data_IF_500198355903
#
_entry.id   IF_500198355903
#
_cell.length_a   1.000
_cell.length_b   1.000
_cell.length_c   1.000
_cell.angle_alpha   90.00
_cell.angle_beta   90.00
_cell.angle_gamma   90.00
#
_symmetry.space_group_name_H-M   'P 1'
#
loop_
_entity.id
_entity.type
_entity.pdbx_description
1 polymer ?
#
# COMPACT_ATOMS: atom_id res chain seq x y z
N UNK A 1 0.30 -16.43 -22.03
CA UNK A 1 -0.48 -16.64 -21.83
C UNK A 1 -0.14 -18.65 -20.69
N UNK A 2 -0.08 -18.89 -20.92
CA UNK A 2 0.64 -19.86 -19.62
C UNK A 2 0.63 -18.84 -18.28
N UNK A 3 1.57 -18.12 -18.40
CA UNK A 3 1.86 -16.92 -17.08
C UNK A 3 1.11 -16.61 -16.16
N UNK A 4 0.73 -15.75 -17.48
CA UNK A 4 -0.94 -14.84 -16.71
C UNK A 4 -1.76 -16.27 -15.87
N UNK A 5 -1.84 -17.18 -16.86
CA UNK A 5 -3.01 -18.52 -16.24
C UNK A 5 -2.58 -19.21 -14.77
N UNK A 6 -1.12 -19.01 -15.11
CA UNK A 6 -0.54 -19.49 -13.59
C UNK A 6 -0.97 -18.36 -12.27
N UNK A 7 -0.89 -17.59 -12.59
CA UNK A 7 -0.90 -16.03 -12.09
C UNK A 7 -2.23 -16.26 -11.41
N UNK A 8 -3.41 -15.93 -12.38
CA UNK A 8 -4.46 -16.18 -11.88
C UNK A 8 -5.24 -17.29 -11.09
N UNK A 9 -4.66 -18.45 -11.29
CA UNK A 9 -4.71 -20.06 -10.70
C UNK A 9 -4.32 -19.48 -8.80
N UNK A 10 -2.68 -19.15 -8.87
CA UNK A 10 -2.27 -18.35 -7.62
C UNK A 10 -3.25 -17.36 -6.88
N UNK A 11 -4.27 -16.95 -7.64
CA UNK A 11 -4.83 -15.79 -6.88
C UNK A 11 -5.97 -16.44 -6.64
N UNK A 12 -6.67 -17.15 -7.39
CA UNK A 12 -7.83 -18.16 -6.62
C UNK A 12 -7.51 -18.89 -5.24
N UNK A 13 -6.18 -19.14 -4.89
CA UNK A 13 -6.03 -19.75 -3.74
C UNK A 13 -5.61 -18.51 -2.85
N UNK A 14 -5.90 -17.32 -2.66
CA UNK A 14 -5.54 -16.56 -2.21
C UNK A 14 -7.19 -15.98 -2.09
N UNK A 15 -7.97 -15.77 -2.83
CA UNK A 15 -9.53 -15.53 -3.03
C UNK A 15 -10.08 -16.29 -1.72
N UNK A 16 -9.81 -18.07 -2.09
CA UNK A 16 -10.52 -18.84 -1.15
C UNK A 16 -10.11 -18.53 0.42
N UNK A 17 -8.65 -17.86 0.49
CA UNK A 17 -8.80 -17.66 2.06
C UNK A 17 -8.91 -16.44 2.45
N UNK A 18 -9.12 -15.44 1.63
CA UNK A 18 -9.94 -14.03 2.13
C UNK A 18 -11.18 -14.36 2.39
N UNK A 19 -12.46 -15.58 1.29
CA UNK A 19 -13.37 -15.65 2.03
C UNK A 19 -13.47 -16.58 2.89
N UNK A 20 -12.47 -17.78 3.39
CA UNK A 20 -12.23 -18.14 4.70
C UNK A 20 -12.37 -16.98 5.54
N UNK A 21 -11.13 -15.94 5.61
CA UNK A 21 -11.16 -15.17 6.58
C UNK A 21 -12.41 -14.72 6.57
N UNK A 22 -13.21 -13.32 5.73
CA UNK A 22 -14.79 -12.94 5.94
C UNK A 22 -15.72 -13.64 6.71
N UNK A 23 -15.38 -14.73 6.91
CA UNK A 23 -16.99 -15.33 7.31
C UNK A 23 -16.81 -16.10 8.71
N UNK A 24 -15.43 -16.12 8.75
CA UNK A 24 -15.00 -16.07 10.48
C UNK A 24 -14.75 -14.49 11.34
N UNK A 25 -14.40 -13.51 10.85
CA UNK A 25 -13.85 -12.52 11.26
C UNK A 25 -14.48 -11.30 10.43
N UNK A 26 -14.44 -10.23 11.00
CA UNK A 26 -14.94 -8.88 10.57
C UNK A 26 -13.80 -8.19 10.12
N UNK A 27 -13.95 -7.77 8.63
CA UNK A 27 -12.71 -7.39 7.92
C UNK A 27 -12.60 -5.67 7.73
N UNK A 28 -12.07 -4.98 7.53
CA UNK A 28 -12.41 -3.59 7.07
C UNK A 28 -13.37 -3.87 5.76
N UNK A 29 -14.32 -2.37 5.94
CA UNK A 29 -14.75 -2.36 4.87
C UNK A 29 -14.64 -1.52 4.12
N UNK A 30 -14.94 -1.67 2.09
CA UNK A 30 -14.37 -1.20 1.56
C UNK A 30 -14.45 0.22 1.20
N UNK A 31 -13.54 1.13 1.31
CA UNK A 31 -13.33 2.34 1.40
C UNK A 31 -12.30 2.97 0.09
N UNK A 32 -12.85 2.48 -1.20
CA UNK A 32 -12.47 2.80 -2.53
C UNK A 32 -13.07 3.57 -3.38
N UNK A 33 -13.06 4.36 -3.87
CA UNK A 33 -13.63 5.28 -4.85
C UNK A 33 -13.51 4.77 -6.19
N UNK A 34 -14.28 4.63 -7.27
CA UNK A 34 -13.66 4.46 -8.54
C UNK A 34 -13.86 5.87 -9.42
N UNK A 35 -13.05 6.47 -9.88
CA UNK A 35 -12.18 7.63 -10.25
C UNK A 35 -12.06 7.48 -12.08
N UNK A 36 -13.34 6.84 -12.82
CA UNK A 36 -12.68 6.35 -14.33
C UNK A 36 -13.03 7.56 -14.96
N UNK A 37 -11.74 7.88 -16.06
CA UNK A 37 -12.32 9.04 -17.14
C UNK A 37 -11.39 10.42 -16.37
N UNK A 38 -11.00 10.20 -14.85
CA UNK A 38 -9.99 10.96 -14.40
C UNK A 38 -8.70 11.05 -14.87
N UNK A 39 -7.73 12.33 -14.75
CA UNK A 39 -6.11 11.49 -15.29
C UNK A 39 -5.49 11.13 -13.68
N UNK A 40 -4.82 10.04 -14.36
CA UNK A 40 -4.31 9.55 -13.14
C UNK A 40 -3.65 10.25 -12.10
N UNK A 41 -2.74 11.63 -12.31
CA UNK A 41 -2.56 12.41 -11.55
C UNK A 41 -3.67 13.19 -10.36
N UNK A 42 -4.40 13.62 -10.91
CA UNK A 42 -6.38 14.17 -10.23
C UNK A 42 -6.12 12.93 -9.33
N UNK A 43 -6.53 11.59 -10.06
CA UNK A 43 -7.09 10.16 -9.30
C UNK A 43 -6.52 10.04 -8.09
N UNK A 44 -4.83 10.33 -8.15
CA UNK A 44 -4.13 9.80 -6.61
C UNK A 44 -4.40 10.91 -5.67
N UNK A 45 -4.01 12.30 -6.44
CA UNK A 45 -4.33 13.32 -5.25
C UNK A 45 -5.80 13.11 -4.61
N UNK A 46 -6.86 13.05 -5.29
CA UNK A 46 -8.46 12.45 -4.68
C UNK A 46 -8.04 11.64 -4.33
N UNK A 47 -7.88 10.84 -3.93
CA UNK A 47 -7.75 9.46 -3.00
C UNK A 47 -6.87 9.78 -2.18
N UNK A 48 -5.81 10.48 -1.91
CA UNK A 48 -4.77 11.09 -1.33
C UNK A 48 -5.70 11.81 -0.20
N UNK A 49 -6.64 12.80 -0.54
CA UNK A 49 -7.52 13.45 -0.30
C UNK A 49 -8.42 12.84 0.84
N UNK A 50 -8.96 12.03 -0.42
CA UNK A 50 -10.39 11.45 0.51
C UNK A 50 -9.87 10.73 1.80
N UNK A 51 -8.95 10.21 1.90
CA UNK A 51 -7.97 8.88 2.62
C UNK A 51 -7.72 9.88 3.98
N UNK A 52 -7.54 11.18 3.72
CA UNK A 52 -6.98 12.03 5.03
C UNK A 52 -4.78 11.59 4.87
N UNK A 53 -4.78 11.75 3.60
CA UNK A 53 -3.16 11.70 4.07
C UNK A 53 -1.85 12.86 3.43
N UNK A 54 -3.05 13.72 3.12
CA UNK A 54 -2.31 14.90 2.83
C UNK A 54 -0.72 15.07 1.88
N UNK A 55 0.01 15.38 1.71
CA UNK A 55 1.13 15.03 0.78
C UNK A 55 2.21 14.87 1.21
N UNK A 56 2.24 14.38 2.76
CA UNK A 56 3.52 13.70 3.48
C UNK A 56 3.19 11.96 2.86
N UNK A 57 4.67 11.58 3.24
CA UNK A 57 5.00 10.40 2.77
C UNK A 57 4.16 9.07 3.58
N UNK A 58 3.87 8.41 3.02
CA UNK A 58 3.16 7.38 3.29
C UNK A 58 3.56 6.35 4.09
N UNK A 59 2.77 5.76 5.24
CA UNK A 59 3.25 4.67 6.16
C UNK A 59 3.22 3.50 5.47
N UNK A 60 2.81 2.18 6.31
CA UNK A 60 3.30 1.21 5.08
C UNK A 60 2.13 1.06 4.38
N UNK A 61 2.19 0.70 3.28
CA UNK A 61 0.55 0.90 2.06
C UNK A 61 0.30 -0.15 2.40
N UNK A 62 1.18 -1.51 3.06
CA UNK A 62 -0.23 -3.03 2.78
C UNK A 62 -1.04 -2.86 3.92
N UNK A 63 -0.68 -2.10 4.96
CA UNK A 63 -1.52 -1.62 6.24
C UNK A 63 -2.98 -0.65 5.85
N UNK A 64 -2.04 0.41 5.24
CA UNK A 64 -3.07 1.52 4.80
C UNK A 64 -4.26 0.65 3.76
N UNK A 65 -3.91 -0.26 3.12
CA UNK A 65 -4.69 -0.89 2.00
C UNK A 65 -5.98 -1.63 2.41
N UNK A 66 -5.29 -2.48 3.32
CA UNK A 66 -5.89 -3.42 4.45
C UNK A 66 -7.17 -2.61 4.82
N UNK A 67 -6.69 -1.39 6.03
CA UNK A 67 -7.27 -0.77 6.50
C UNK A 67 -8.53 -0.11 5.69
N UNK A 68 -8.08 0.61 4.39
CA UNK A 68 -9.39 0.48 3.16
C UNK A 68 -9.95 -0.30 2.87
N UNK A 69 -9.95 -1.38 3.39
CA UNK A 69 -10.85 -2.88 2.89
C UNK A 69 -10.44 -3.70 1.33
N UNK A 70 -9.33 -3.12 1.11
CA UNK A 70 -8.06 -3.53 -0.10
C UNK A 70 -7.53 -5.09 0.44
N UNK A 71 -8.03 -5.78 -0.26
CA UNK A 71 -7.70 -7.35 -0.01
C UNK A 71 -5.86 -7.87 -0.68
N UNK A 72 -4.88 -7.42 0.70
CA UNK A 72 -3.68 -7.41 -0.16
C UNK A 72 -3.04 -8.97 0.29
N UNK A 73 -2.84 -9.68 -0.85
CA UNK A 73 -2.25 -11.17 -1.13
C UNK A 73 -0.98 -11.19 -1.21
N UNK A 74 -0.47 -12.16 -1.12
CA UNK A 74 1.06 -12.92 -1.79
C UNK A 74 0.77 -13.83 -2.67
N UNK A 75 1.87 -13.69 -3.60
CA UNK A 75 1.46 -14.85 -5.10
C UNK A 75 2.53 -16.14 -4.68
N UNK A 76 2.46 -17.12 -4.62
CA UNK A 76 3.37 -18.25 -5.03
C UNK A 76 4.14 -18.41 -5.72
N UNK A 77 5.54 -18.94 -5.32
CA UNK A 77 6.67 -18.91 -6.58
C UNK A 77 6.45 -19.26 -8.13
N UNK A 78 5.39 -19.69 -7.89
CA UNK A 78 5.45 -20.78 -9.00
C UNK A 78 4.61 -19.56 -10.11
N UNK A 79 4.06 -18.58 -9.59
CA UNK A 79 4.07 -17.06 -10.55
C UNK A 79 4.66 -16.42 -10.50
N UNK A 80 6.09 -16.85 -11.04
CA UNK A 80 7.54 -16.40 -11.14
C UNK A 80 6.86 -15.36 -12.24
N UNK A 81 6.74 -15.08 -13.36
CA UNK A 81 6.26 -14.12 -14.25
C UNK A 81 5.36 -12.68 -14.16
N UNK A 82 4.73 -12.53 -12.95
CA UNK A 82 3.96 -11.53 -12.65
C UNK A 82 4.34 -10.88 -11.71
N UNK A 83 4.84 -9.71 -11.53
CA UNK A 83 4.86 -9.18 -10.52
C UNK A 83 4.02 -8.62 -9.45
N UNK A 84 3.22 -8.26 -10.40
CA UNK A 84 1.49 -7.98 -9.22
C UNK A 84 0.71 -8.00 -10.29
N UNK A 85 -0.97 -8.03 -9.87
CA UNK A 85 -2.04 -7.79 -10.65
C UNK A 85 -3.34 -7.46 -9.47
N UNK A 86 -3.87 -6.88 -10.24
CA UNK A 86 -5.50 -6.43 -9.40
C UNK A 86 -6.37 -6.81 -9.84
N UNK A 87 -7.82 -6.87 -9.01
CA UNK A 87 -8.97 -7.38 -9.40
C UNK A 87 -10.44 -7.25 -8.19
N UNK A 88 -11.57 -6.55 -9.26
CA UNK A 88 -12.32 -6.75 -8.70
C UNK A 88 -13.14 -7.51 -8.60
N UNK A 89 -13.05 -8.43 -7.25
CA UNK A 89 -14.40 -9.99 -7.26
C UNK A 89 -15.31 -9.68 -6.01
N UNK A 90 -16.45 -10.12 -6.76
CA UNK A 90 -17.36 -10.35 -6.04
C UNK A 90 -17.86 -8.72 -4.66
N UNK A 91 -17.72 -7.56 -5.61
CA UNK A 91 -17.54 -5.93 -5.01
C UNK A 91 -16.16 -5.81 -4.10
N UNK A 92 -15.37 -6.91 -3.71
CA UNK A 92 -14.40 -6.48 -3.19
C UNK A 92 -12.71 -6.04 -3.71
N UNK A 93 -11.78 -5.39 -3.93
CA UNK A 93 -10.59 -5.17 -4.39
C UNK A 93 -9.88 -6.09 -3.89
N UNK A 94 -9.37 -6.70 -4.49
CA UNK A 94 -8.13 -7.92 -4.64
C UNK A 94 -6.77 -7.52 -5.09
N UNK A 95 -6.01 -7.18 -4.71
CA UNK A 95 -4.49 -7.10 -4.85
C UNK A 95 -3.42 -8.47 -4.70
N UNK A 96 -2.60 -8.73 -5.62
CA UNK A 96 -1.81 -9.96 -5.69
C UNK A 96 -0.31 -9.52 -5.81
N UNK A 97 0.51 -9.46 -4.78
CA UNK A 97 1.72 -9.22 -4.92
C UNK A 97 2.90 -10.34 -4.97
N UNK A 98 3.82 -10.27 -5.99
CA UNK A 98 5.11 -11.58 -6.17
C UNK A 98 6.30 -10.49 -4.87
N UNK A 99 6.69 -10.92 -3.63
CA UNK A 99 8.30 -10.55 -2.97
C UNK A 99 9.31 -11.03 -3.93
N UNK A 100 9.90 -10.36 -5.22
CA UNK A 100 10.95 -11.15 -5.59
C UNK A 100 11.95 -10.21 -6.04
N UNK A 101 11.29 -8.80 -5.66
CA UNK A 101 12.13 -7.69 -6.10
C UNK A 101 12.37 -6.99 -4.91
N UNK A 102 13.01 -5.76 -4.93
CA UNK A 102 13.27 -4.36 -3.87
C UNK A 102 12.09 -4.58 -3.16
N UNK A 103 12.26 -4.44 -1.96
CA UNK A 103 10.79 -3.86 -0.94
C UNK A 103 10.52 -2.45 -1.90
N UNK A 104 11.32 -1.70 -2.01
CA UNK A 104 10.40 -0.30 -2.75
C UNK A 104 9.65 -0.89 -3.93
N UNK A 105 10.69 -1.68 -5.09
CA UNK A 105 9.42 -2.27 -6.05
C UNK A 105 8.23 -2.93 -5.46
N UNK A 106 8.01 -3.81 -4.27
CA UNK A 106 6.71 -4.59 -4.19
C UNK A 106 5.89 -2.96 -3.57
N UNK A 107 6.30 -2.15 -2.92
CA UNK A 107 5.36 -0.71 -2.36
C UNK A 107 4.86 -0.35 -3.91
N UNK A 108 6.03 -0.10 -4.86
CA UNK A 108 5.47 0.34 -6.12
C UNK A 108 4.05 0.00 -6.99
N UNK A 109 4.36 -0.96 -7.12
CA UNK A 109 3.54 -2.69 -7.60
C UNK A 109 2.43 -2.46 -6.91
N UNK A 110 2.65 -2.38 -5.76
CA UNK A 110 1.14 -2.08 -4.54
C UNK A 110 0.60 -1.04 -5.13
N UNK A 111 1.56 0.19 -5.27
CA UNK A 111 0.49 1.51 -5.48
C UNK A 111 -0.19 1.72 -7.19
N UNK A 112 0.33 0.81 -7.84
CA UNK A 112 0.46 0.26 -9.37
C UNK A 112 -0.51 0.16 -9.31
N UNK A 113 -1.20 -1.48 -8.95
CA UNK A 113 -2.51 -2.15 -8.41
C UNK A 113 -3.54 -1.33 -8.11
N UNK A 114 -3.21 -0.30 -7.34
CA UNK A 114 -4.48 0.45 -6.22
C UNK A 114 -4.75 1.60 -7.56
N UNK A 115 -3.65 1.67 -8.81
CA UNK A 115 -4.47 2.79 -9.62
C UNK A 115 -4.89 2.14 -10.72
N UNK A 116 -4.92 0.61 -10.74
CA UNK A 116 -5.98 -0.07 -11.73
C UNK A 116 -7.15 -0.15 -11.17
N UNK A 117 -7.25 -0.49 -10.07
CA UNK A 117 -8.40 -0.54 -9.21
C UNK A 117 -9.22 0.65 -9.21
N UNK A 118 -8.90 1.97 -9.17
CA UNK A 118 -9.22 3.34 -8.75
C UNK A 118 -9.43 3.80 -10.10
N UNK A 119 -8.81 3.61 -11.47
CA UNK A 119 -8.96 3.94 -12.62
C UNK A 119 -9.69 3.35 -13.99
N UNK A 120 -9.55 1.71 -13.52
CA UNK A 120 -10.02 0.81 -14.46
C UNK A 120 -10.90 -0.33 -14.14
N UNK A 121 -11.58 -0.11 -13.48
CA UNK A 121 -12.86 -1.14 -12.94
C UNK A 121 -13.70 -1.87 -13.73
N UNK A 122 -14.36 -0.53 -14.62
CA UNK A 122 -15.09 -1.11 -15.37
C UNK A 122 -14.91 -1.02 -17.09
N UNK A 123 -13.51 -0.13 -17.14
CA UNK A 123 -13.01 -0.21 -18.73
C UNK A 123 -13.40 -1.35 -19.46
N UNK A 124 -13.55 -1.02 -20.65
CA UNK A 124 -14.02 -1.97 -21.97
C UNK A 124 -12.56 -1.97 -22.40
N UNK A 125 -12.16 -2.88 -23.91
CA UNK A 125 -11.44 -2.91 -23.99
C UNK A 125 -10.53 -2.00 -24.55
N UNK A 126 -10.01 -0.99 -23.83
CA UNK A 126 -8.72 -0.08 -23.98
C UNK A 126 -7.00 -0.71 -24.13
N UNK A 127 -6.48 0.42 -24.76
CA UNK A 127 -5.06 0.46 -24.77
C UNK A 127 -4.45 -0.25 -24.04
N UNK A 128 -3.92 -1.53 -23.61
CA UNK A 128 -3.93 -2.06 -22.09
C UNK A 128 -2.17 -1.10 -21.75
N UNK A 129 -1.54 -0.66 -23.31
CA UNK A 129 -0.66 0.00 -22.92
C UNK A 129 -0.68 1.73 -22.34
N UNK A 130 -1.77 1.94 -22.59
CA UNK A 130 -2.10 3.29 -21.45
C UNK A 130 -2.85 2.94 -20.51
N UNK A 131 -3.51 2.34 -20.24
CA UNK A 131 -4.30 1.50 -18.36
C UNK A 131 -2.68 1.56 -17.79
N UNK A 132 -1.66 0.69 -18.29
CA UNK A 132 -0.22 0.70 -17.25
C UNK A 132 0.52 1.99 -16.96
N UNK A 133 0.28 3.00 -18.25
CA UNK A 133 1.16 4.41 -17.81
C UNK A 133 0.15 5.14 -17.13
N UNK A 134 -1.21 5.30 -17.34
CA UNK A 134 -2.04 6.06 -16.15
C UNK A 134 -2.02 5.25 -15.11
N UNK A 135 -1.49 3.70 -14.47
CA UNK A 135 -1.00 3.37 -13.62
C UNK A 135 0.11 3.48 -12.64
N UNK A 136 1.34 3.63 -13.57
CA UNK A 136 2.47 3.87 -13.53
C UNK A 136 2.35 5.46 -13.01
N UNK A 137 1.54 6.26 -13.47
CA UNK A 137 1.55 7.90 -13.18
C UNK A 137 0.65 8.14 -12.07
N UNK A 138 -0.54 7.11 -11.85
CA UNK A 138 -0.79 7.19 -10.23
C UNK A 138 0.25 6.80 -9.44
N UNK A 139 0.90 5.63 -9.45
CA UNK A 139 1.35 5.43 -8.67
C UNK A 139 2.33 6.05 -7.88
N UNK A 140 3.00 7.10 -9.56
CA UNK A 140 4.29 7.79 -8.76
C UNK A 140 3.94 9.08 -7.95
N UNK A 141 2.45 9.59 -8.59
CA UNK A 141 1.69 10.69 -7.64
C UNK A 141 1.23 9.72 -6.03
N UNK A 142 0.94 9.12 -6.04
CA UNK A 142 -0.07 8.33 -4.78
C UNK A 142 1.47 8.20 -3.67
N UNK A 143 2.55 7.88 -4.52
CA UNK A 143 3.91 7.71 -3.53
C UNK A 143 4.59 8.99 -2.73
N UNK A 144 4.77 9.83 -4.24
CA UNK A 144 5.59 11.23 -4.24
C UNK A 144 5.37 12.27 -4.66
N UNK A 145 3.99 12.93 -3.92
CA UNK A 145 3.17 14.07 -4.33
C UNK A 145 4.37 15.06 -4.91
N UNK A 146 3.84 15.84 -6.24
CA UNK A 146 4.74 16.62 -7.09
C UNK A 146 5.18 17.70 -5.63
N UNK A 147 3.97 17.75 -5.16
CA UNK A 147 4.08 19.28 -4.26
C UNK A 147 5.30 18.45 -3.06
N UNK A 148 5.37 17.80 -2.60
CA UNK A 148 6.35 17.36 -1.33
C UNK A 148 7.66 17.12 -2.68
N UNK A 149 7.62 16.32 -3.68
CA UNK A 149 9.19 16.67 -4.40
C UNK A 149 9.69 17.30 -4.49
N UNK A 150 8.97 18.52 -5.12
CA UNK A 150 9.03 20.74 -4.85
C UNK A 150 9.81 20.58 -3.63
N UNK A 151 9.39 20.49 -2.67
CA UNK A 151 9.24 20.76 -1.43
C UNK A 151 10.89 20.43 -0.95
N UNK A 152 10.78 19.20 -1.22
CA UNK A 152 12.28 18.28 -0.44
C UNK A 152 13.21 18.41 -1.24
N UNK A 153 13.26 18.78 -2.93
CA UNK A 153 14.44 18.70 -3.94
C UNK A 153 14.48 20.00 -4.30
N UNK A 154 15.98 20.38 -4.49
CA UNK A 154 16.12 21.58 -5.38
C UNK A 154 16.03 21.31 -6.74
N UNK A 155 15.95 22.01 -7.60
CA UNK A 155 16.12 21.90 -9.33
C UNK A 155 17.47 21.27 -9.74
N UNK A 156 17.38 19.84 -10.49
CA UNK A 156 19.05 19.43 -10.71
C UNK A 156 19.42 18.87 -9.32
N UNK A 157 18.55 17.99 -8.52
CA UNK A 157 19.28 17.14 -7.47
C UNK A 157 20.36 16.42 -7.57
N UNK A 158 21.69 16.64 -6.69
CA UNK A 158 22.20 15.52 -6.53
C UNK A 158 22.03 14.01 -6.42
N UNK A 159 22.73 12.88 -6.42
CA UNK A 159 22.71 11.43 -6.18
C UNK A 159 22.19 11.77 -4.62
N UNK A 160 23.12 12.45 -3.94
CA UNK A 160 23.07 12.34 -2.34
C UNK A 160 21.99 12.90 -1.90
N UNK A 161 21.40 13.83 -2.48
CA UNK A 161 20.16 14.82 -2.05
C UNK A 161 19.14 13.82 -2.13
N UNK A 162 18.78 12.90 -4.06
CA UNK A 162 18.01 11.99 -4.10
C UNK A 162 17.98 10.70 -3.38
N UNK A 163 19.08 10.41 -2.71
CA UNK A 163 18.78 9.37 -1.74
C UNK A 163 18.99 9.50 -0.38
N UNK A 164 18.93 10.74 0.13
CA UNK A 164 18.23 11.61 1.04
C UNK A 164 16.72 11.59 1.04
N UNK A 165 16.10 11.90 0.32
CA UNK A 165 14.46 12.03 -0.05
C UNK A 165 13.64 10.52 -0.47
N UNK A 166 14.69 9.84 -1.08
CA UNK A 166 13.83 8.74 -1.63
C UNK A 166 13.67 8.02 -0.10
N UNK A 167 14.53 7.92 1.15
CA UNK A 167 13.83 7.28 2.49
C UNK A 167 13.05 7.53 3.01
N UNK A 168 12.56 9.04 2.73
CA UNK A 168 11.25 9.80 3.40
C UNK A 168 9.91 8.67 2.90
N UNK A 169 9.84 9.00 1.03
CA UNK A 169 9.00 8.38 0.75
C UNK A 169 9.45 6.61 0.40
N UNK A 170 10.08 5.96 0.80
CA UNK A 170 10.41 4.46 0.86
C UNK A 170 10.11 4.30 -0.63
N UNK A 171 11.14 4.64 -1.73
CA UNK A 171 10.66 4.43 -3.19
C UNK A 171 12.47 4.22 -3.62
N UNK A 172 12.49 3.81 -4.64
CA UNK A 172 13.23 3.97 -5.24
C UNK A 172 14.18 4.96 -5.70
N UNK A 173 15.90 5.28 -5.56
CA UNK A 173 16.63 6.05 -6.21
C UNK A 173 16.23 6.38 -7.59
N UNK A 174 15.97 5.54 -8.54
CA UNK A 174 15.60 5.88 -9.74
C UNK A 174 13.83 6.04 -9.98
N UNK A 175 13.30 5.53 -9.52
CA UNK A 175 11.64 6.21 -9.23
C UNK A 175 11.74 7.10 -9.07
N UNK A 176 12.53 7.68 -8.15
CA UNK A 176 12.57 9.40 -7.80
C UNK A 176 12.98 10.19 -8.66
N UNK A 177 14.27 9.81 -9.32
CA UNK A 177 14.89 10.36 -10.01
C UNK A 177 14.05 10.41 -11.37
N UNK A 178 13.28 9.23 -11.94
CA UNK A 178 12.14 9.82 -12.97
C UNK A 178 10.97 11.07 -12.68
N UNK A 179 10.91 10.82 -11.39
CA UNK A 179 9.52 11.58 -11.08
C UNK A 179 10.22 13.27 -10.78
N UNK A 180 11.45 13.58 -10.57
CA UNK A 180 11.80 14.73 -10.61
C UNK A 180 12.52 15.15 -12.15
N UNK A 181 12.45 14.45 -12.74
CA UNK A 181 12.96 14.88 -14.40
C UNK A 181 11.09 14.99 -14.72
N UNK A 182 10.24 14.22 -14.48
CA UNK A 182 9.03 14.45 -15.60
C UNK A 182 8.00 15.96 -14.69
N UNK A 183 8.69 16.21 -13.90
CA UNK A 183 8.05 17.67 -12.84
C UNK A 183 8.99 18.36 -13.48
N UNK A 184 9.65 18.62 -14.45
CA UNK A 184 10.75 19.53 -14.84
C UNK A 184 11.37 19.85 -14.26
N UNK A 185 11.95 19.31 -13.16
CA UNK A 185 12.52 19.42 -12.08
C UNK A 185 14.11 19.15 -12.52
N UNK A 186 14.60 18.65 -13.60
CA UNK A 186 15.50 17.79 -14.06
C UNK A 186 15.93 18.23 -15.47
N UNK A 187 16.75 18.46 -16.07
CA UNK A 187 17.46 18.70 -17.31
C UNK A 187 17.50 17.42 -18.22
N UNK A 188 17.51 16.99 -19.03
CA UNK A 188 17.36 15.67 -19.86
C UNK A 188 18.95 14.94 -19.84
N UNK A 189 19.45 15.98 -19.95
CA UNK A 189 21.16 15.64 -19.79
C UNK A 189 21.74 15.11 -18.40
N UNK A 190 21.22 15.83 -17.31
CA UNK A 190 21.28 15.76 -16.16
C UNK A 190 20.63 14.00 -15.72
N UNK A 191 19.48 14.28 -16.01
CA UNK A 191 18.75 12.90 -15.82
C UNK A 191 19.16 11.73 -16.26
N UNK A 192 19.41 11.40 -17.47
CA UNK A 192 20.36 10.47 -17.86
C UNK A 192 21.46 10.36 -17.32
N UNK A 193 22.36 11.25 -17.10
CA UNK A 193 23.62 10.71 -16.42
C UNK A 193 23.49 10.60 -14.98
N UNK A 194 22.54 10.85 -13.93
CA UNK A 194 22.22 10.55 -12.55
C UNK A 194 21.80 8.80 -12.96
N UNK A 195 20.79 8.33 -14.00
CA UNK A 195 20.13 7.11 -14.28
C UNK A 195 21.95 6.07 -14.64
N UNK A 196 22.59 6.58 -15.05
CA UNK A 196 23.49 6.16 -15.81
C UNK A 196 24.66 5.37 -14.28
N UNK A 197 24.59 6.28 -13.57
CA UNK A 197 25.30 6.75 -12.22
C UNK A 197 24.74 5.43 -10.91
N UNK A 198 23.49 6.08 -11.07
CA UNK A 198 22.90 4.80 -10.24
C UNK A 198 22.61 3.41 -10.69
N UNK A 199 22.99 3.52 -11.93
CA UNK A 199 22.75 1.95 -12.34
C UNK A 199 24.24 1.04 -12.49
N UNK A 200 25.12 2.10 -12.73
CA UNK A 200 26.72 1.31 -12.36
C UNK A 200 26.80 1.07 -11.15
N UNK A 201 26.32 1.76 -10.21
CA UNK A 201 26.21 1.67 -8.31
C UNK A 201 25.54 0.28 -8.34
N UNK A 202 24.72 -0.58 -9.19
CA UNK A 202 24.48 -1.85 -8.88
C UNK A 202 22.65 -1.28 -8.75
N UNK A 203 22.35 -0.13 -8.31
CA UNK A 203 21.05 -0.05 -7.47
C UNK A 203 19.74 -0.27 -8.36
N UNK A 204 19.58 -1.04 -9.67
CA UNK A 204 18.92 -1.84 -10.08
C UNK A 204 18.30 -3.47 -9.46
N UNK A 205 19.16 -3.63 -8.87
CA UNK A 205 19.02 -4.75 -7.70
C UNK A 205 18.83 -4.82 -6.12
N UNK A 206 19.26 -3.73 -5.70
CA UNK A 206 19.17 -3.32 -4.35
C UNK A 206 20.01 -1.77 -4.25
N UNK A 207 19.59 -1.37 -3.33
CA UNK A 207 20.16 0.26 -3.26
C UNK A 207 20.60 0.35 -1.44
N UNK A 208 21.97 1.32 -1.39
CA UNK A 208 22.18 1.45 -0.07
C UNK A 208 20.95 2.46 0.57
N UNK A 209 20.62 2.23 1.88
CA UNK A 209 20.20 2.59 2.60
C UNK A 209 18.14 2.54 2.27
N UNK A 210 18.33 1.48 1.26
CA UNK A 210 17.18 1.06 0.85
C UNK A 210 15.81 0.64 2.28
N UNK A 211 14.81 0.31 1.73
CA UNK A 211 14.15 -0.56 3.09
C UNK A 211 14.53 -1.72 3.64
N UNK A 212 14.75 -1.86 4.76
CA UNK A 212 15.13 -3.22 5.47
C UNK A 212 14.37 -4.75 5.03
N UNK A 213 13.09 -4.16 4.97
CA UNK A 213 12.61 -5.73 4.52
C UNK A 213 11.02 -4.98 3.87
N UNK A 214 10.46 -6.29 3.64
CA UNK A 214 8.97 -6.22 2.89
C UNK A 214 8.18 -5.54 3.65
N UNK A 215 7.03 -4.26 3.30
CA UNK A 215 5.86 -3.85 4.34
C UNK A 215 5.30 -5.18 4.76
N UNK A 216 4.20 -5.43 5.76
CA UNK A 216 3.82 -6.72 5.97
C UNK A 216 2.62 -5.82 6.74
N UNK A 217 1.53 -6.86 6.19
CA UNK A 217 0.30 -7.19 6.68
C UNK A 217 -0.18 -7.02 8.21
N UNK A 218 -1.26 -6.18 8.71
CA UNK A 218 -1.50 -6.25 9.69
C UNK A 218 -3.03 -7.57 10.31
N UNK A 219 -3.58 -7.51 9.25
CA UNK A 219 -4.83 -8.12 9.34
C UNK A 219 -4.44 -9.72 9.67
N UNK A 220 -3.32 -10.30 8.71
CA UNK A 220 -3.17 -11.61 8.62
C UNK A 220 -2.13 -12.42 10.07
N UNK A 221 -1.66 -11.62 10.94
CA UNK A 221 -0.64 -11.74 12.05
C UNK A 221 -2.23 -11.91 13.70
N UNK A 222 -3.29 -10.95 12.88
CA UNK A 222 -4.33 -10.76 13.94
C UNK A 222 -5.18 -12.11 14.01
N UNK A 223 -5.80 -12.67 12.92
CA UNK A 223 -6.02 -13.66 12.30
C UNK A 223 -5.20 -15.19 13.27
N UNK A 224 -4.25 -15.00 12.95
CA UNK A 224 -3.47 -16.24 13.51
C UNK A 224 -3.37 -16.16 14.88
N UNK A 225 -3.39 -14.72 15.67
CA UNK A 225 -3.23 -14.84 17.08
C UNK A 225 -4.43 -14.95 18.15
N UNK A 226 -5.85 -14.81 16.94
CA UNK A 226 -7.01 -14.96 17.15
C UNK A 226 -7.17 -16.11 17.79
N UNK A 227 -8.03 -16.09 19.21
CA UNK A 227 -8.39 -17.58 20.09
C UNK A 227 -9.57 -17.46 19.70
N UNK A 228 -10.55 -16.70 19.01
CA UNK A 228 -12.26 -16.62 18.79
C UNK A 228 -12.41 -18.41 17.73
N UNK A 229 -11.30 -19.11 17.60
CA UNK A 229 -11.42 -20.26 16.66
C UNK A 229 -10.37 -21.49 17.29
N UNK A 230 -10.19 -20.98 18.66
CA UNK A 230 -9.26 -21.93 18.74
C UNK A 230 -7.54 -21.62 18.05
N UNK A 231 -6.48 -22.62 18.11
CA UNK A 231 -4.89 -22.15 17.07
C UNK A 231 -5.39 -21.91 15.88
N UNK A 232 -5.53 -20.58 15.49
CA UNK A 232 -5.52 -21.17 13.66
C UNK A 232 -4.13 -20.91 13.11
N UNK A 233 -3.84 -21.75 12.10
CA UNK A 233 -3.02 -21.49 11.01
C UNK A 233 -2.79 -21.32 10.19
N UNK A 234 -2.00 -21.43 9.22
CA UNK A 234 -1.94 -21.86 7.34
C UNK A 234 -2.12 -23.25 7.46
N UNK A 235 -1.92 -24.27 7.80
CA UNK A 235 -1.59 -25.70 7.89
C UNK A 235 -3.49 -26.14 7.58
N UNK A 236 -3.90 -25.39 9.03
CA UNK A 236 -5.31 -25.56 9.55
C UNK A 236 -6.27 -24.62 8.34
N UNK A 237 -5.81 -23.87 7.69
CA UNK A 237 -6.25 -22.87 6.72
C UNK A 237 -6.23 -23.67 5.24
N UNK A 238 -5.08 -24.69 5.30
CA UNK A 238 -5.06 -24.92 4.18
C UNK A 238 -5.86 -26.89 4.26
N UNK A 239 -5.85 -27.09 5.21
CA UNK A 239 -6.71 -28.62 5.17
C UNK A 239 -8.03 -28.47 4.73
N UNK A 240 -8.79 -26.96 6.15
CA UNK A 240 -10.12 -26.40 5.66
C UNK A 240 -10.45 -26.72 3.57
N UNK A 241 -9.57 -25.75 3.34
CA UNK A 241 -9.97 -25.23 1.78
C UNK A 241 -9.21 -25.97 1.11
N UNK A 242 -8.69 -27.22 1.31
CA UNK A 242 -8.39 -28.10 0.31
C UNK A 242 -7.31 -28.09 -0.45
N UNK A 243 -6.56 -26.70 -0.31
CA UNK A 243 -5.34 -26.04 -1.48
C UNK A 243 -4.22 -26.26 -0.51
N UNK A 244 -2.60 -26.17 -1.37
CA UNK A 244 -1.37 -26.27 -0.68
C UNK A 244 -1.64 -25.41 0.78
N UNK A 245 -0.48 -26.31 1.10
CA UNK A 245 -0.05 -25.11 2.44
C UNK A 245 0.79 -23.89 2.29
N UNK A 246 1.36 -23.83 0.70
CA UNK A 246 2.20 -23.07 0.58
C UNK A 246 1.92 -21.64 -0.16
N UNK A 247 0.35 -22.06 -0.74
CA UNK A 247 -0.42 -21.17 -1.24
C UNK A 247 -1.02 -20.18 -0.49
N UNK A 248 -1.16 -21.08 0.35
CA UNK A 248 -1.88 -20.30 1.89
C UNK A 248 -0.36 -19.86 2.47
N UNK A 249 0.53 -19.44 2.69
CA UNK A 249 1.58 -19.00 3.26
C UNK A 249 1.97 -17.94 2.87
N UNK A 250 1.76 -18.38 0.64
CA UNK A 250 2.04 -17.44 -0.02
C UNK A 250 1.42 -16.22 0.58
N UNK A 251 -0.37 -16.65 -0.03
CA UNK A 251 -1.17 -15.84 0.02
C UNK A 251 -1.29 -14.59 1.52
N UNK A 252 -1.01 -15.28 2.21
CA UNK A 252 -0.72 -14.54 4.03
C UNK A 252 0.34 -13.80 3.71
N UNK A 253 1.26 -13.42 2.97
CA UNK A 253 2.36 -12.66 3.05
C UNK A 253 3.30 -13.49 3.75
N UNK A 254 3.69 -14.66 4.12
CA UNK A 254 4.26 -15.32 5.43
C UNK A 254 4.17 -14.69 6.35
N UNK A 255 3.00 -14.46 7.24
CA UNK A 255 2.74 -14.02 8.26
C UNK A 255 3.08 -14.78 9.11
N UNK A 256 2.76 -16.48 9.30
CA UNK A 256 3.23 -17.21 9.85
C UNK A 256 4.91 -17.15 11.09
N UNK A 257 5.72 -16.67 9.27
CA UNK A 257 7.31 -16.37 10.38
C UNK A 257 7.47 -15.20 11.38
N UNK A 258 6.38 -14.09 11.18
CA UNK A 258 6.60 -13.17 11.96
C UNK A 258 5.06 -12.57 12.85
N UNK A 259 4.69 -13.93 12.80
CA UNK A 259 3.29 -13.32 14.51
C UNK A 259 4.34 -13.57 16.04
N UNK A 260 3.90 -12.29 16.33
CA UNK A 260 4.48 -11.87 17.08
C UNK A 260 2.89 -12.39 18.75
N UNK A 261 3.62 -12.79 19.25
CA UNK A 261 2.42 -13.21 20.39
C UNK A 261 2.06 -11.92 21.12
N UNK A 262 0.77 -12.11 21.12
CA UNK A 262 -0.11 -10.79 21.26
C UNK A 262 0.96 -10.46 22.74
N UNK A 263 0.99 -9.17 22.77
CA UNK A 263 1.58 -8.04 23.76
C UNK A 263 -0.13 -7.43 24.10
N UNK A 264 -0.04 -7.00 25.53
CA UNK A 264 -1.57 -7.42 25.85
C UNK A 264 -2.30 -5.91 25.28
N UNK A 265 -3.24 -6.16 24.25
CA UNK A 265 -4.64 -5.20 23.78
C UNK A 265 -4.10 -3.95 23.43
N UNK A 266 -4.03 -4.20 22.03
CA UNK A 266 -4.55 -3.00 20.63
C UNK A 266 -5.47 -3.41 20.33
N UNK A 267 -6.43 -3.88 19.64
CA UNK A 267 -7.32 -3.89 18.60
C UNK A 267 -7.34 -2.84 17.44
N UNK A 268 -7.11 -3.37 16.51
CA UNK A 268 -6.84 -2.71 15.23
C UNK A 268 -8.46 -1.09 15.38
N UNK A 269 -9.28 -1.51 15.88
CA UNK A 269 -10.93 -1.22 15.78
C UNK A 269 -10.64 0.13 16.62
N UNK A 270 -9.83 -0.12 17.94
CA UNK A 270 -9.90 0.96 19.08
C UNK A 270 -9.14 1.94 18.82
N UNK A 271 -7.91 2.02 18.13
CA UNK A 271 -6.64 2.94 17.46
C UNK A 271 -7.24 3.98 16.49
N UNK A 272 -8.20 3.28 15.83
CA UNK A 272 -8.67 3.93 14.25
C UNK A 272 -9.53 4.87 14.66
N UNK A 273 -10.78 4.54 16.12
CA UNK A 273 -11.92 5.30 16.28
C UNK A 273 -11.24 6.88 16.89
N UNK A 274 -10.02 6.90 17.20
CA UNK A 274 -9.06 7.69 18.54
C UNK A 274 -8.43 8.40 17.26
N UNK A 275 -8.17 8.45 16.11
CA UNK A 275 -7.34 8.79 15.29
C UNK A 275 -8.48 10.08 14.27
N UNK A 276 -9.54 9.43 14.05
CA UNK A 276 -10.55 10.04 13.32
C UNK A 276 -10.86 11.40 13.77
N UNK A 277 -10.63 13.02 12.95
CA UNK A 277 -10.94 13.75 13.10
C UNK A 277 -12.74 14.01 13.86
N UNK A 278 -12.75 14.17 14.68
CA UNK A 278 -14.65 14.57 15.08
C UNK A 278 -15.73 15.28 13.64
N UNK A 279 -16.18 14.15 13.25
CA UNK A 279 -16.84 15.35 11.96
C UNK A 279 -18.02 16.55 12.67
N UNK A 280 -18.29 15.92 13.82
CA UNK A 280 -19.19 17.02 14.18
C UNK A 280 -18.75 18.33 14.93
N UNK A 281 -17.62 19.32 14.49
CA UNK A 281 -17.69 20.72 14.60
C UNK A 281 -18.15 21.26 15.77
N UNK A 282 -18.00 20.61 16.95
CA UNK A 282 -18.36 21.29 18.16
C UNK A 282 -17.49 21.63 19.07
N UNK A 283 -17.17 22.86 18.99
CA UNK A 283 -16.13 23.23 20.53
C UNK A 283 -16.49 22.74 21.80
N UNK A 284 -15.57 22.47 22.51
CA UNK A 284 -16.44 22.60 23.74
C UNK A 284 -16.35 23.88 24.29
N UNK A 285 -17.31 24.40 25.07
CA UNK A 285 -17.44 25.82 25.80
C UNK A 285 -16.78 25.86 26.60
N UNK A 286 -15.81 26.46 27.51
CA UNK A 286 -15.41 25.87 28.91
C UNK A 286 -16.46 27.00 29.62
N UNK A 287 -16.86 26.53 30.37
CA UNK A 287 -17.50 26.96 30.88
C UNK A 287 -16.17 27.64 32.17
N UNK A 288 -15.80 28.74 32.14
CA UNK A 288 -15.37 29.12 33.23
C UNK A 288 -16.28 29.82 34.39
N UNK A 289 -16.72 29.46 35.36
CA UNK A 289 -17.49 30.00 36.36
C UNK A 289 -16.29 29.78 37.71
N UNK A 290 -15.60 31.61 37.68
CA UNK A 290 -15.01 31.74 39.15
C UNK A 290 -16.41 32.16 40.24
N UNK A 291 -16.16 31.38 41.21
CA UNK A 291 -16.39 31.84 42.73
C UNK A 291 -15.49 32.77 43.49
N UNK A 292 -16.09 34.08 42.93
CA UNK A 292 -15.44 34.89 44.27
C UNK A 292 -16.21 34.83 45.48
N UNK A 293 -15.38 34.44 46.83
CA UNK A 293 -16.27 34.57 47.88
C UNK A 293 -15.88 35.85 48.67
N UNK A 294 -16.94 36.48 49.17
CA UNK A 294 -17.07 37.18 49.97
C UNK A 294 -16.55 37.07 51.61
N UNK A 295 -15.92 37.84 52.32
CA UNK A 295 -15.12 37.79 53.63
C UNK A 295 -16.03 38.80 54.25
N UNK A 296 -16.60 38.44 55.44
CA UNK A 296 -17.21 39.48 56.24
C UNK A 296 -16.18 40.45 57.22
N UNK A 297 -16.36 41.42 57.67
CA UNK A 297 -16.85 41.97 58.56
C UNK A 297 -17.42 43.00 58.94
#
# INVERSE_FOLDING_TARGET
RRQRDAAVAAGASGIEVDRWIAERFTLPKVDLPTLEGETARFAATMLRSLWGLGSRPLPNLIQLAEFRGIRVNGLPEVAASVDAYSTWYEGFPHVFLARRKTPERARFDLAHEIGHLVLHRHRGPGSRAEEEREADAFASEFLMPAESVVEYLPPNPTIDEILRVKRAFAVSAMALTYTVHKLGRMTDWIYRTTCTALSQRGFRGGEPDGMVSYERSRVFPQILASSKLGVVTGKRIALELRIPVEDVRAAMLDAELHAVPDGPGQRLVDRVRQSAPDRTGRRPVRSGARAEGLRPV
#
